data_IF_319079141402
#
_entry.id   IF_319079141402
#
_cell.length_a   1.000
_cell.length_b   1.000
_cell.length_c   1.000
_cell.angle_alpha   90.00
_cell.angle_beta   90.00
_cell.angle_gamma   90.00
#
_symmetry.space_group_name_H-M   'P 1'
#
loop_
_entity.id
_entity.type
_entity.pdbx_description
1 polymer ?
#
# COMPACT_ATOMS: atom_id res chain seq x y z
N UNK A 1 24.13 36.32 26.48
CA UNK A 1 23.95 37.07 25.99
C UNK A 1 24.32 38.00 24.52
N UNK A 2 24.50 37.17 23.03
CA UNK A 2 24.88 36.98 22.04
C UNK A 2 24.16 37.08 20.58
N UNK A 3 24.14 38.09 20.07
CA UNK A 3 22.97 38.32 18.97
C UNK A 3 24.26 38.46 17.66
N UNK A 4 24.12 37.43 17.19
CA UNK A 4 24.98 37.36 15.47
C UNK A 4 24.09 37.60 14.32
N UNK A 5 23.92 39.08 13.67
CA UNK A 5 23.10 39.70 12.96
C UNK A 5 22.97 39.05 11.41
N UNK A 6 22.14 38.50 10.69
CA UNK A 6 22.50 38.16 9.46
C UNK A 6 22.37 39.18 8.32
N UNK A 7 23.20 39.07 7.30
CA UNK A 7 23.71 40.00 6.31
C UNK A 7 22.66 39.90 5.27
N UNK A 8 21.80 40.54 5.19
CA UNK A 8 20.95 40.29 3.73
C UNK A 8 21.76 40.97 2.59
N UNK A 9 21.91 40.39 1.39
CA UNK A 9 22.34 41.67 0.39
C UNK A 9 21.29 41.90 -0.19
N UNK A 10 21.10 43.27 -0.83
CA UNK A 10 20.12 43.59 -2.00
C UNK A 10 21.28 43.28 -3.68
N UNK A 11 20.73 42.94 -4.48
CA UNK A 11 20.57 43.17 -5.71
C UNK A 11 20.00 44.40 -6.30
N UNK A 12 20.71 45.36 -6.48
CA UNK A 12 20.02 46.54 -7.32
C UNK A 12 19.69 45.86 -8.64
N UNK A 13 18.92 46.53 -9.56
CA UNK A 13 18.27 47.75 -10.14
C UNK A 13 17.37 47.84 -11.44
N UNK A 14 16.32 48.53 -11.66
CA UNK A 14 16.48 49.08 -12.59
C UNK A 14 16.00 48.41 -13.82
N UNK A 15 14.60 48.40 -14.27
CA UNK A 15 14.18 48.48 -15.71
C UNK A 15 13.28 49.88 -15.14
N UNK A 16 13.55 51.07 -15.71
CA UNK A 16 12.37 51.88 -15.51
C UNK A 16 11.03 52.04 -16.56
N UNK A 17 10.33 52.38 -16.40
CA UNK A 17 8.80 53.58 -16.55
C UNK A 17 8.79 53.62 -18.14
N UNK A 18 7.91 52.47 -18.76
CA UNK A 18 7.20 53.49 -19.67
C UNK A 18 5.82 54.01 -19.46
N UNK A 19 4.83 54.45 -18.73
CA UNK A 19 4.24 55.79 -18.76
C UNK A 19 2.93 55.03 -19.81
N UNK A 20 2.08 54.75 -19.00
CA UNK A 20 0.71 55.23 -18.43
C UNK A 20 -0.61 54.98 -18.77
N UNK A 21 -1.59 54.48 -18.40
CA UNK A 21 -2.96 54.93 -19.43
C UNK A 21 -2.96 53.36 -19.69
N UNK A 22 -4.03 52.89 -18.91
CA UNK A 22 -5.41 51.02 -18.83
C UNK A 22 -5.76 51.00 -18.02
N UNK A 23 -6.39 52.25 -16.97
CA UNK A 23 -7.62 51.73 -16.09
C UNK A 23 -7.88 50.19 -15.67
N UNK A 24 -7.56 50.19 -14.44
CA UNK A 24 -8.00 48.90 -13.44
C UNK A 24 -8.72 49.29 -12.44
N UNK A 25 -10.09 49.19 -12.63
CA UNK A 25 -11.15 49.26 -12.06
C UNK A 25 -11.38 48.22 -11.04
N UNK A 26 -11.17 48.87 -9.62
CA UNK A 26 -11.39 47.81 -8.21
C UNK A 26 -13.07 47.60 -8.31
N UNK A 27 -13.14 46.56 -8.68
CA UNK A 27 -14.25 45.79 -8.71
C UNK A 27 -15.13 45.79 -6.97
N UNK A 28 -16.07 46.43 -6.17
CA UNK A 28 -16.80 46.61 -5.19
C UNK A 28 -17.83 45.20 -4.98
N UNK A 29 -17.88 44.50 -4.01
CA UNK A 29 -18.37 43.96 -3.62
C UNK A 29 -19.76 44.19 -3.38
N UNK A 30 -20.93 44.60 -4.38
CA UNK A 30 -22.36 44.79 -3.75
C UNK A 30 -23.47 42.99 -3.75
N UNK A 31 -23.55 42.91 -2.31
CA UNK A 31 -24.78 42.60 -2.43
C UNK A 31 -26.12 42.78 -2.25
N UNK A 32 -26.88 41.88 -3.43
CA UNK A 32 -28.54 42.37 -3.61
C UNK A 32 -28.94 40.94 -4.06
N UNK A 33 -29.92 40.49 -3.26
CA UNK A 33 -30.81 39.67 -4.11
C UNK A 33 -31.65 40.09 -5.29
N UNK A 34 -31.56 39.05 -5.98
CA UNK A 34 -32.23 39.14 -7.55
C UNK A 34 -33.02 37.30 -7.63
N UNK A 35 -33.37 36.60 -6.87
CA UNK A 35 -34.32 35.36 -7.30
C UNK A 35 -35.06 36.26 -8.70
N UNK A 36 -34.48 35.73 -9.83
CA UNK A 36 -35.25 35.15 -10.75
C UNK A 36 -35.12 34.11 -11.17
N UNK A 37 -36.89 33.79 -10.94
CA UNK A 37 -37.10 31.99 -11.27
C UNK A 37 -36.77 32.10 -12.79
N UNK A 38 -35.33 31.95 -13.27
CA UNK A 38 -35.60 31.09 -14.31
C UNK A 38 -36.11 29.65 -14.31
N UNK A 39 -37.12 29.56 -15.34
CA UNK A 39 -38.26 28.45 -15.37
C UNK A 39 -36.63 27.50 -15.94
N UNK A 40 -36.73 26.31 -14.64
CA UNK A 40 -36.10 25.24 -14.94
C UNK A 40 -37.14 24.37 -16.26
N UNK A 41 -36.72 24.53 -17.45
CA UNK A 41 -36.75 23.83 -18.76
C UNK A 41 -36.53 22.55 -17.85
N UNK A 42 -37.03 21.85 -17.79
CA UNK A 42 -36.64 20.40 -16.92
C UNK A 42 -36.06 19.66 -18.38
N UNK A 43 -34.87 19.05 -18.43
CA UNK A 43 -34.12 18.36 -19.25
C UNK A 43 -35.06 16.82 -19.05
N UNK A 44 -34.99 16.55 -20.05
CA UNK A 44 -35.89 15.23 -20.22
C UNK A 44 -35.27 13.97 -19.16
N UNK A 45 -36.18 13.36 -18.37
CA UNK A 45 -35.94 12.67 -17.22
C UNK A 45 -34.97 11.50 -18.01
N UNK A 46 -33.35 11.26 -18.45
CA UNK A 46 -32.49 10.62 -19.51
C UNK A 46 -32.87 9.46 -18.64
N UNK A 47 -33.38 8.72 -19.14
CA UNK A 47 -33.58 6.96 -18.54
C UNK A 47 -32.24 6.22 -18.11
N UNK A 48 -31.99 6.15 -17.44
CA UNK A 48 -31.05 5.36 -16.92
C UNK A 48 -30.24 4.23 -17.53
N UNK A 49 -29.26 4.27 -18.81
CA UNK A 49 -28.97 3.27 -20.02
C UNK A 49 -28.17 2.12 -18.54
N UNK A 50 -28.43 1.03 -19.20
CA UNK A 50 -27.92 -0.17 -18.49
C UNK A 50 -26.17 0.14 -18.34
N UNK A 51 -25.68 0.72 -19.17
CA UNK A 51 -24.13 0.90 -18.42
C UNK A 51 -24.25 2.02 -17.53
N UNK A 52 -25.65 2.75 -17.07
CA UNK A 52 -25.21 3.62 -15.92
C UNK A 52 -25.39 3.01 -14.61
N UNK A 53 -25.93 1.48 -14.91
CA UNK A 53 -26.58 0.78 -13.44
C UNK A 53 -24.61 -0.04 -13.09
N UNK A 54 -24.27 0.02 -13.94
CA UNK A 54 -22.64 -0.89 -13.89
C UNK A 54 -21.99 -0.49 -13.18
N UNK A 55 -21.35 -1.61 -11.98
CA UNK A 55 -20.86 -0.88 -10.71
C UNK A 55 -19.17 -0.57 -11.35
N UNK A 56 -18.70 -1.04 -12.34
CA UNK A 56 -17.31 -0.37 -13.02
C UNK A 56 -17.39 1.03 -14.01
N UNK A 57 -18.15 1.37 -14.13
CA UNK A 57 -18.60 2.32 -15.58
C UNK A 57 -19.63 3.18 -15.15
N UNK A 58 -20.35 3.32 -13.61
CA UNK A 58 -21.40 4.13 -13.24
C UNK A 58 -20.95 5.51 -13.46
N UNK A 59 -21.61 6.48 -13.77
CA UNK A 59 -21.45 8.03 -13.74
C UNK A 59 -21.56 8.66 -11.95
N UNK A 60 -21.08 9.68 -12.00
CA UNK A 60 -21.49 10.25 -10.43
C UNK A 60 -23.33 10.19 -10.37
N UNK A 61 -23.82 10.78 -11.76
CA UNK A 61 -25.36 10.75 -11.11
C UNK A 61 -25.98 10.28 -10.96
N UNK A 62 -25.78 8.86 -11.43
CA UNK A 62 -26.32 7.35 -11.09
C UNK A 62 -25.65 6.42 -9.97
N UNK A 63 -24.74 7.10 -9.52
CA UNK A 63 -24.34 6.63 -8.19
C UNK A 63 -25.01 5.80 -7.04
N UNK A 64 -26.20 6.87 -6.76
CA UNK A 64 -27.18 6.28 -5.59
C UNK A 64 -28.05 5.60 -6.08
N UNK A 65 -28.55 5.29 -7.32
CA UNK A 65 -29.48 4.54 -7.95
C UNK A 65 -29.22 3.13 -7.98
N UNK A 66 -27.33 3.02 -7.91
CA UNK A 66 -26.50 2.10 -7.70
C UNK A 66 -26.81 1.31 -7.00
N UNK A 67 -26.13 2.23 -5.81
CA UNK A 67 -26.13 1.98 -4.45
C UNK A 67 -27.15 1.49 -3.62
N UNK A 68 -28.55 1.99 -4.33
CA UNK A 68 -30.08 1.57 -3.54
C UNK A 68 -30.46 0.19 -4.38
N UNK A 69 -30.05 0.04 -5.44
CA UNK A 69 -29.90 -1.26 -5.78
C UNK A 69 -28.75 -2.33 -5.31
N UNK A 70 -27.96 -2.01 -4.34
CA UNK A 70 -27.43 -2.70 -3.71
C UNK A 70 -25.81 -3.18 -4.06
N UNK A 71 -25.44 -2.52 -5.18
CA UNK A 71 -24.01 -2.70 -5.65
C UNK A 71 -23.94 -1.30 -5.79
N UNK A 72 -21.84 -1.45 -4.97
CA UNK A 72 -20.90 -1.01 -4.88
C UNK A 72 -20.39 -0.48 -5.87
N UNK A 73 -19.90 0.87 -6.27
CA UNK A 73 -19.35 1.65 -7.66
C UNK A 73 -17.94 0.86 -7.19
N UNK A 74 -17.14 0.68 -8.15
CA UNK A 74 -15.63 -0.21 -8.28
C UNK A 74 -14.70 0.88 -8.12
N UNK A 75 -13.71 1.10 -7.78
CA UNK A 75 -12.80 1.99 -7.59
C UNK A 75 -13.06 3.32 -7.60
N UNK A 76 -12.29 4.26 -8.23
CA UNK A 76 -12.53 5.69 -8.10
C UNK A 76 -13.07 6.11 -9.32
N UNK A 77 -13.69 7.15 -9.25
CA UNK A 77 -14.62 8.13 -9.75
C UNK A 77 -13.79 7.96 -11.40
N UNK A 78 -12.58 8.29 -10.69
CA UNK A 78 -11.59 9.13 -12.13
C UNK A 78 -11.34 7.30 -13.21
N UNK A 79 -11.54 6.43 -12.57
CA UNK A 79 -11.49 5.05 -13.35
C UNK A 79 -12.09 4.42 -13.87
N UNK A 80 -13.79 4.79 -13.41
CA UNK A 80 -15.16 4.38 -13.92
C UNK A 80 -15.23 5.34 -15.31
N UNK A 81 -14.80 6.68 -15.07
CA UNK A 81 -15.12 7.78 -16.60
C UNK A 81 -14.15 7.32 -17.39
N UNK A 82 -12.68 6.92 -16.99
CA UNK A 82 -11.61 6.12 -17.92
C UNK A 82 -12.36 4.98 -18.72
N UNK A 83 -12.95 4.19 -18.28
CA UNK A 83 -13.07 2.63 -18.63
C UNK A 83 -14.38 3.22 -19.68
N UNK A 84 -15.64 3.69 -19.10
CA UNK A 84 -16.72 4.25 -19.99
C UNK A 84 -15.99 5.38 -21.40
N UNK A 85 -15.24 6.07 -21.25
CA UNK A 85 -14.76 6.62 -22.58
C UNK A 85 -13.86 5.72 -23.19
N UNK A 86 -13.45 4.61 -22.75
CA UNK A 86 -12.56 3.87 -24.07
C UNK A 86 -12.75 2.37 -23.45
N UNK A 87 -13.86 1.91 -23.95
CA UNK A 87 -14.30 0.56 -23.74
C UNK A 87 -13.27 -0.60 -24.28
N UNK A 88 -12.60 -0.38 -24.89
CA UNK A 88 -11.85 -0.97 -25.62
C UNK A 88 -10.23 -0.85 -25.41
N UNK A 89 -9.97 -0.27 -23.88
CA UNK A 89 -8.93 -0.05 -23.32
C UNK A 89 -7.84 -1.17 -23.47
N UNK A 90 -7.06 -1.53 -24.00
CA UNK A 90 -5.29 -2.35 -24.14
C UNK A 90 -4.88 -2.72 -22.52
N UNK A 91 -4.50 -3.54 -22.14
CA UNK A 91 -3.62 -3.67 -20.99
C UNK A 91 -2.85 -3.01 -20.91
N UNK A 92 -2.45 -2.85 -19.70
CA UNK A 92 -1.54 -1.56 -19.02
C UNK A 92 0.12 -1.56 -19.41
N UNK A 93 0.34 -3.18 -20.00
CA UNK A 93 1.47 -3.77 -20.38
C UNK A 93 1.70 -3.28 -21.93
N UNK A 94 0.83 -3.35 -22.82
CA UNK A 94 0.27 -3.49 -24.45
C UNK A 94 0.09 -1.41 -25.11
N UNK A 95 0.69 -0.86 -23.83
CA UNK A 95 0.47 0.70 -24.41
C UNK A 95 1.69 0.76 -25.01
N UNK A 96 0.81 1.84 -26.41
CA UNK A 96 1.70 1.39 -27.49
C UNK A 96 2.41 2.97 -27.24
N UNK A 97 3.40 2.92 -26.16
CA UNK A 97 4.68 4.25 -25.67
C UNK A 97 5.73 3.19 -25.96
N UNK A 98 6.03 3.95 -27.05
CA UNK A 98 8.06 3.47 -27.61
C UNK A 98 8.85 3.10 -26.29
N UNK A 99 9.07 4.21 -25.29
CA UNK A 99 9.98 4.16 -24.46
C UNK A 99 9.71 3.47 -23.38
N UNK A 100 8.35 3.08 -23.26
CA UNK A 100 7.91 2.19 -21.99
C UNK A 100 8.26 0.80 -22.42
N UNK A 101 7.89 0.17 -23.91
CA UNK A 101 7.89 -0.96 -24.30
C UNK A 101 9.49 -1.24 -24.50
N UNK A 102 10.40 -0.19 -24.70
CA UNK A 102 11.92 -0.49 -25.08
C UNK A 102 12.12 -0.60 -23.56
N UNK A 103 11.92 0.04 -22.45
CA UNK A 103 11.80 -0.23 -20.73
C UNK A 103 11.80 -1.74 -20.33
N UNK A 104 10.67 -2.01 -20.87
CA UNK A 104 10.21 -3.28 -20.11
C UNK A 104 10.90 -4.45 -20.98
N UNK A 105 11.64 -4.44 -22.42
CA UNK A 105 12.23 -5.63 -22.82
C UNK A 105 13.59 -5.74 -22.03
N UNK A 106 14.29 -4.45 -21.53
CA UNK A 106 15.44 -4.67 -20.89
C UNK A 106 15.15 -5.22 -19.48
N UNK A 107 13.63 -4.70 -18.88
CA UNK A 107 13.27 -5.71 -17.33
C UNK A 107 13.05 -7.05 -17.69
N UNK A 108 12.31 -6.97 -19.07
CA UNK A 108 12.28 -9.33 -19.12
C UNK A 108 13.95 -9.50 -19.63
N UNK A 109 14.65 -9.11 -19.88
CA UNK A 109 16.02 -10.02 -20.02
C UNK A 109 16.59 -9.65 -18.52
N UNK A 110 16.65 -8.69 -17.78
CA UNK A 110 17.17 -9.04 -16.34
C UNK A 110 16.63 -10.01 -15.80
N UNK A 111 15.18 -10.18 -16.39
CA UNK A 111 14.17 -10.95 -15.08
C UNK A 111 15.02 -12.21 -15.56
N UNK A 112 14.96 -12.52 -16.51
CA UNK A 112 15.52 -14.06 -17.59
C UNK A 112 16.73 -14.27 -16.52
N UNK A 113 17.62 -13.14 -16.64
CA UNK A 113 19.63 -13.28 -16.31
C UNK A 113 19.24 -13.68 -14.29
N UNK A 114 18.20 -13.29 -13.71
CA UNK A 114 17.93 -13.55 -12.69
C UNK A 114 17.11 -15.00 -11.99
N UNK A 115 16.41 -15.42 -13.05
CA UNK A 115 16.01 -17.00 -12.85
C UNK A 115 16.11 -17.99 -13.21
N UNK A 116 17.47 -17.78 -14.41
CA UNK A 116 18.42 -18.32 -14.39
C UNK A 116 19.52 -18.76 -13.44
N UNK A 117 19.97 -17.59 -12.80
CA UNK A 117 20.36 -17.47 -11.38
C UNK A 117 20.04 -18.51 -10.49
N UNK A 118 18.76 -17.89 -10.13
CA UNK A 118 17.66 -18.53 -8.97
C UNK A 118 17.84 -20.54 -9.27
N UNK A 119 17.45 -20.76 -10.49
CA UNK A 119 17.57 -22.31 -10.78
C UNK A 119 18.82 -22.41 -10.70
N UNK A 120 20.00 -22.13 -10.86
CA UNK A 120 21.66 -22.75 -10.63
C UNK A 120 21.76 -22.77 -9.29
N UNK A 121 21.32 -21.86 -8.42
CA UNK A 121 21.19 -21.70 -6.91
C UNK A 121 20.69 -23.07 -6.06
N UNK A 122 19.32 -23.04 -6.68
CA UNK A 122 18.55 -24.03 -6.43
C UNK A 122 19.04 -25.59 -6.90
N UNK A 123 20.13 -25.62 -7.75
CA UNK A 123 20.32 -26.81 -7.92
C UNK A 123 21.55 -26.94 -7.46
N UNK A 124 22.06 -26.12 -6.73
CA UNK A 124 23.74 -26.00 -5.84
C UNK A 124 22.94 -26.33 -4.40
N UNK A 125 21.82 -25.95 -3.89
CA UNK A 125 21.03 -26.37 -2.63
C UNK A 125 20.73 -27.89 -2.97
N UNK A 126 19.96 -28.66 -3.32
CA UNK A 126 20.13 -30.14 -4.10
C UNK A 126 20.90 -30.55 -4.01
N UNK A 127 22.19 -30.34 -4.69
CA UNK A 127 23.33 -30.94 -4.34
C UNK A 127 24.42 -31.24 -3.26
N UNK A 128 23.74 -30.33 -2.39
CA UNK A 128 24.31 -29.84 -1.12
C UNK A 128 23.24 -31.10 -0.01
N UNK A 129 22.10 -30.44 -0.15
CA UNK A 129 21.26 -31.27 0.73
C UNK A 129 21.74 -33.03 0.50
N UNK A 130 22.09 -33.17 -0.10
CA UNK A 130 22.01 -34.98 -0.73
C UNK A 130 23.37 -35.28 -0.62
N UNK A 131 24.39 -34.67 -0.13
CA UNK A 131 25.60 -34.95 0.35
C UNK A 131 25.07 -35.07 1.88
N UNK A 132 25.52 -36.12 2.63
CA UNK A 132 25.54 -36.95 4.49
C UNK A 132 26.28 -35.59 4.93
N UNK A 133 25.38 -35.86 6.03
CA UNK A 133 26.39 -34.48 7.32
C UNK A 133 28.00 -35.04 7.42
N UNK A 134 28.24 -36.19 7.37
CA UNK A 134 29.11 -37.10 8.11
C UNK A 134 29.88 -36.71 7.07
N UNK A 135 29.81 -36.57 5.65
CA UNK A 135 31.21 -36.81 4.43
C UNK A 135 31.37 -35.29 3.73
N UNK A 136 30.33 -34.32 4.78
CA UNK A 136 30.42 -32.89 4.39
C UNK A 136 31.89 -32.59 5.28
N UNK A 137 32.80 -31.66 3.92
CA UNK A 137 33.88 -30.91 4.67
C UNK A 137 33.58 -29.89 5.49
N UNK A 138 33.78 -29.93 6.80
CA UNK A 138 33.59 -29.28 8.23
C UNK A 138 32.14 -29.10 8.74
N UNK A 139 31.77 -30.82 8.60
CA UNK A 139 30.99 -31.17 9.44
C UNK A 139 29.59 -30.35 9.63
N UNK A 140 28.40 -31.02 10.35
CA UNK A 140 26.77 -30.86 9.79
C UNK A 140 26.65 -29.03 10.05
N UNK A 141 27.27 -28.47 10.99
CA UNK A 141 27.50 -26.80 11.65
C UNK A 141 28.03 -26.02 10.38
N UNK A 142 29.00 -26.44 9.38
CA UNK A 142 29.05 -25.52 7.76
C UNK A 142 28.29 -25.95 7.24
N UNK A 143 27.88 -27.03 6.88
CA UNK A 143 26.47 -27.50 5.71
C UNK A 143 25.18 -26.73 5.66
N UNK A 144 24.70 -26.40 7.19
CA UNK A 144 23.94 -25.59 7.64
C UNK A 144 24.12 -24.14 7.41
N UNK A 145 24.98 -23.77 7.71
CA UNK A 145 25.14 -22.42 7.62
C UNK A 145 25.53 -21.81 5.79
N UNK A 146 26.54 -22.72 4.94
CA UNK A 146 25.81 -22.56 3.46
C UNK A 146 25.05 -22.70 3.13
N UNK A 147 24.16 -23.62 3.82
CA UNK A 147 22.37 -23.87 3.41
C UNK A 147 21.45 -22.34 3.13
N UNK A 148 21.89 -22.09 4.41
CA UNK A 148 21.59 -20.61 5.33
C UNK A 148 21.46 -19.55 3.98
N UNK A 149 22.65 -19.95 3.85
CA UNK A 149 23.37 -18.43 3.03
C UNK A 149 22.80 -18.44 1.48
N UNK A 150 23.10 -19.79 1.13
CA UNK A 150 22.28 -20.35 -0.40
C UNK A 150 20.80 -19.68 -0.43
N UNK A 151 20.34 -20.30 0.30
CA UNK A 151 18.63 -19.88 1.05
C UNK A 151 17.76 -18.41 0.82
N UNK A 152 19.05 -17.72 1.94
CA UNK A 152 18.92 -16.22 1.75
C UNK A 152 19.34 -15.59 0.29
N UNK A 153 20.33 -16.02 -0.20
CA UNK A 153 20.69 -15.06 -1.35
C UNK A 153 19.72 -15.83 -2.84
N UNK A 154 19.11 -16.58 -2.81
CA UNK A 154 17.58 -17.14 -3.41
C UNK A 154 16.80 -16.54 -3.51
N UNK A 155 16.65 -15.93 -1.83
CA UNK A 155 14.98 -15.14 -1.04
C UNK A 155 15.38 -13.87 -2.46
N UNK A 156 16.71 -13.26 -1.94
CA UNK A 156 17.38 -11.94 -2.51
C UNK A 156 16.74 -12.29 -4.61
N UNK A 157 17.07 -12.99 -4.73
CA UNK A 157 17.39 -13.02 -6.36
C UNK A 157 15.35 -13.14 -6.42
N UNK A 158 14.67 -13.63 -5.90
CA UNK A 158 13.57 -13.59 -5.93
C UNK A 158 13.02 -12.11 -5.86
N UNK A 159 13.09 -11.37 -5.29
CA UNK A 159 12.74 -10.26 -4.68
C UNK A 159 13.40 -9.22 -5.76
N UNK A 160 14.86 -9.48 -6.37
CA UNK A 160 15.34 -8.80 -7.54
C UNK A 160 14.79 -8.75 -8.56
N UNK A 161 14.22 -10.25 -9.22
CA UNK A 161 13.48 -10.56 -10.33
C UNK A 161 11.88 -9.86 -10.29
N UNK A 162 11.23 -9.13 -9.53
CA UNK A 162 10.05 -8.73 -9.52
C UNK A 162 9.79 -7.20 -8.92
N UNK A 163 11.00 -6.82 -8.77
CA UNK A 163 10.74 -5.27 -7.98
C UNK A 163 10.68 -4.55 -8.84
N UNK A 164 11.01 -4.38 -10.40
CA UNK A 164 11.22 -3.70 -11.19
C UNK A 164 9.84 -3.55 -12.18
N UNK A 165 8.97 -4.68 -11.85
CA UNK A 165 7.60 -5.06 -13.06
C UNK A 165 6.66 -4.48 -12.43
N UNK A 166 6.24 -3.32 -12.98
CA UNK A 166 5.02 -2.25 -12.24
C UNK A 166 3.60 -2.86 -12.41
N UNK A 167 3.18 -4.16 -12.85
CA UNK A 167 1.91 -4.67 -12.05
C UNK A 167 2.34 -5.00 -10.97
N UNK A 168 3.60 -5.55 -10.26
CA UNK A 168 3.77 -5.94 -9.11
C UNK A 168 3.79 -4.98 -8.09
N UNK A 169 4.26 -3.80 -8.28
CA UNK A 169 4.38 -2.19 -7.92
C UNK A 169 2.76 -1.90 -7.68
N UNK A 170 1.74 -1.77 -8.79
CA UNK A 170 0.40 -1.23 -8.96
C UNK A 170 -0.43 -2.37 -7.68
N UNK A 171 0.13 -3.38 -7.91
CA UNK A 171 -0.64 -4.29 -6.68
C UNK A 171 -0.97 -4.40 -5.51
N UNK A 172 0.33 -4.13 -5.33
CA UNK A 172 0.87 -3.65 -4.18
C UNK A 172 0.24 -2.36 -3.32
N UNK A 173 0.23 -0.87 -4.40
CA UNK A 173 -0.17 0.02 -3.52
C UNK A 173 -1.61 0.45 -3.64
N UNK A 174 -2.63 -0.85 -4.68
CA UNK A 174 -4.06 -0.54 -4.53
C UNK A 174 -4.14 -1.76 -3.66
N UNK A 175 -3.45 -2.23 -2.37
CA UNK A 175 -3.60 -2.84 -1.40
C UNK A 175 -4.01 -4.81 -1.67
N UNK A 176 -3.81 -4.76 -2.91
CA UNK A 176 -4.53 -5.99 -3.87
C UNK A 176 -3.14 -7.61 -3.25
N UNK A 177 -2.14 -6.72 -2.87
CA UNK A 177 -0.59 -7.59 -2.72
C UNK A 177 -0.92 -8.99 -1.50
N UNK A 178 -0.50 -9.93 -2.57
CA UNK A 178 -0.59 -11.33 -1.45
C UNK A 178 0.62 -11.72 -1.23
N UNK A 179 0.49 -11.27 0.31
CA UNK A 179 1.53 -10.97 1.42
C UNK A 179 2.52 -12.61 1.05
N UNK A 180 1.90 -13.94 1.01
CA UNK A 180 2.62 -14.69 0.67
C UNK A 180 3.88 -14.88 -0.25
N UNK A 181 3.92 -13.90 -1.24
CA UNK A 181 5.07 -13.55 -1.73
C UNK A 181 6.18 -12.70 -1.19
N UNK A 182 7.62 -13.20 -1.30
CA UNK A 182 8.47 -12.44 -0.75
C UNK A 182 8.67 -10.53 -1.17
N UNK A 183 8.11 -10.79 -2.52
CA UNK A 183 8.25 -9.29 -2.65
C UNK A 183 6.99 -8.14 -2.29
N UNK A 184 5.87 -8.65 -2.05
CA UNK A 184 4.95 -7.72 -1.33
C UNK A 184 5.26 -7.99 -0.04
N UNK A 185 5.98 -8.76 0.98
CA UNK A 185 6.61 -8.14 2.21
C UNK A 185 7.80 -7.62 2.17
N UNK A 186 8.41 -7.46 0.98
CA UNK A 186 9.37 -6.79 1.29
C UNK A 186 8.79 -4.98 0.92
N UNK A 187 8.01 -4.77 -0.16
CA UNK A 187 7.15 -3.82 -0.45
C UNK A 187 6.72 -2.99 1.14
N UNK A 188 6.15 -3.89 1.80
CA UNK A 188 5.51 -3.68 3.07
C UNK A 188 6.28 -3.49 4.27
N UNK A 189 7.28 -3.87 4.64
CA UNK A 189 8.76 -3.49 4.95
C UNK A 189 9.35 -2.23 5.01
N UNK A 190 9.25 -1.97 3.13
CA UNK A 190 10.37 -1.02 2.94
C UNK A 190 9.12 0.70 3.54
N UNK A 191 8.13 0.38 3.20
CA UNK A 191 6.64 1.51 3.41
C UNK A 191 7.18 1.60 4.94
N UNK A 192 6.93 0.75 5.73
CA UNK A 192 6.55 0.55 7.14
C UNK A 192 8.09 1.31 7.91
N UNK A 193 9.15 1.10 7.06
CA UNK A 193 10.51 1.75 7.67
C UNK A 193 10.63 3.34 7.70
N UNK A 194 9.71 3.47 6.17
CA UNK A 194 9.63 4.63 5.97
C UNK A 194 8.77 5.61 6.95
N UNK A 195 8.07 5.73 6.94
CA UNK A 195 7.28 5.97 8.25
C UNK A 195 7.25 5.82 9.31
N UNK A 196 6.07 5.01 9.36
CA UNK A 196 5.51 4.04 10.66
C UNK A 196 6.34 3.61 11.15
N UNK A 197 7.95 2.78 11.44
CA UNK A 197 8.82 2.59 12.20
C UNK A 197 9.56 3.94 12.95
N UNK A 198 9.59 5.23 11.93
CA UNK A 198 10.83 6.43 12.62
C UNK A 198 9.54 6.50 13.81
N UNK A 199 8.79 6.87 13.83
CA UNK A 199 7.67 7.27 14.54
C UNK A 199 6.92 6.45 15.62
N UNK A 200 6.86 5.23 15.34
CA UNK A 200 6.84 4.35 17.31
C UNK A 200 8.62 4.48 17.33
N UNK A 201 9.60 4.51 16.77
CA UNK A 201 11.34 4.51 17.55
C UNK A 201 10.92 5.83 17.95
N UNK A 202 10.09 6.98 17.93
CA UNK A 202 10.25 8.31 18.55
C UNK A 202 9.40 8.02 19.55
N UNK A 203 8.23 7.59 19.49
CA UNK A 203 7.32 7.27 20.66
C UNK A 203 7.61 6.70 21.86
N UNK A 204 8.87 5.57 21.13
CA UNK A 204 9.65 4.54 22.44
C UNK A 204 10.76 5.34 22.89
N UNK A 205 11.18 6.55 22.32
CA UNK A 205 12.43 7.09 23.39
C UNK A 205 11.48 8.03 23.54
N UNK A 206 10.29 8.85 23.82
CA UNK A 206 9.97 10.37 24.12
C UNK A 206 9.16 9.51 25.35
N UNK A 207 8.31 8.39 25.28
CA UNK A 207 7.59 7.65 26.77
C UNK A 207 8.83 7.33 27.51
N UNK A 208 10.16 7.42 27.73
CA UNK A 208 10.94 6.32 28.44
C UNK A 208 10.72 4.95 28.33
N UNK A 209 10.01 4.29 27.18
CA UNK A 209 10.04 2.70 27.52
C UNK A 209 10.99 2.08 27.50
N UNK A 210 11.86 2.40 26.62
CA UNK A 210 13.60 2.26 26.61
C UNK A 210 14.18 3.91 27.62
N UNK A 211 14.51 3.56 29.07
CA UNK A 211 14.59 1.77 29.27
C UNK A 211 13.71 1.07 30.81
N UNK A 212 12.81 1.98 30.55
CA UNK A 212 12.16 1.84 32.05
C UNK A 212 11.06 0.34 32.25
N UNK A 213 10.75 0.22 30.77
CA UNK A 213 10.09 -1.43 30.63
C UNK A 213 10.95 -2.25 30.00
N UNK A 214 11.86 -2.13 29.35
CA UNK A 214 12.72 -3.22 28.25
C UNK A 214 14.28 -2.01 28.16
N UNK A 215 15.56 -3.11 28.42
CA UNK A 215 16.38 -2.42 28.31
C UNK A 215 16.91 -2.01 26.53
N UNK A 216 16.40 -3.00 25.63
CA UNK A 216 16.57 -2.66 24.41
C UNK A 216 15.35 -2.93 23.55
N UNK A 217 14.96 -1.94 23.06
CA UNK A 217 13.69 -2.40 21.71
C UNK A 217 13.90 -1.53 20.56
N UNK A 218 13.74 -3.13 19.74
CA UNK A 218 14.35 -2.17 18.31
C UNK A 218 12.82 -3.37 17.49
N UNK A 219 11.81 -2.22 16.89
CA UNK A 219 10.78 -3.16 16.25
C UNK A 219 10.99 -3.57 15.05
N UNK A 220 10.43 -4.36 14.84
CA UNK A 220 10.65 -5.58 13.57
C UNK A 220 9.37 -5.98 13.37
N UNK A 221 7.91 -5.49 13.23
CA UNK A 221 7.02 -5.41 12.51
C UNK A 221 6.03 -4.81 13.37
N UNK A 222 5.05 -4.36 11.91
CA UNK A 222 4.47 -3.43 12.36
C UNK A 222 2.95 -3.74 13.61
N UNK A 223 3.03 -3.30 14.32
CA UNK A 223 1.43 -3.70 15.09
C UNK A 223 0.17 -2.15 15.18
N UNK A 224 -0.27 -2.45 14.75
CA UNK A 224 -1.70 -1.54 14.92
C UNK A 224 -2.99 -1.85 15.70
N UNK A 225 -3.33 -0.92 16.44
CA UNK A 225 -4.07 -1.12 17.62
C UNK A 225 -5.41 -0.30 17.25
N UNK A 226 -6.84 -0.84 17.37
CA UNK A 226 -8.04 -0.60 16.56
C UNK A 226 -8.63 -0.70 18.23
N UNK A 227 -9.11 0.45 18.45
CA UNK A 227 -10.50 -0.27 19.70
C UNK A 227 -12.31 0.49 18.94
N UNK A 228 -12.68 -0.24 19.42
CA UNK A 228 -14.35 -0.13 18.48
C UNK A 228 -14.13 0.49 17.29
N UNK A 229 -13.12 -0.55 16.01
CA UNK A 229 -12.99 0.08 14.55
C UNK A 229 -12.22 1.30 14.60
N UNK A 230 -11.93 1.85 15.18
CA UNK A 230 -10.97 2.94 15.24
C UNK A 230 -9.51 2.72 15.57
N UNK A 231 -8.96 3.20 14.55
CA UNK A 231 -7.41 3.24 14.59
C UNK A 231 -7.01 4.40 15.77
N UNK A 232 -5.96 3.56 16.76
CA UNK A 232 -5.34 4.87 17.25
C UNK A 232 -3.88 4.76 17.12
N UNK A 233 -3.85 6.57 17.16
CA UNK A 233 -2.30 6.35 16.81
C UNK A 233 -0.85 6.51 18.46
N UNK A 234 -0.23 6.34 17.79
CA UNK A 234 0.94 5.90 18.91
C UNK A 234 1.17 7.30 20.01
N UNK A 235 0.91 6.84 21.06
CA UNK A 235 0.80 8.27 21.89
C UNK A 235 -0.16 8.89 22.19
N UNK A 236 -1.39 8.36 21.81
CA UNK A 236 -2.65 9.20 22.05
C UNK A 236 -3.45 8.85 22.74
N UNK A 237 -3.87 9.84 23.62
CA UNK A 237 -4.62 9.66 24.73
C UNK A 237 -6.17 9.43 24.33
N UNK A 238 -6.74 8.09 25.04
CA UNK A 238 -7.63 7.50 24.85
C UNK A 238 -8.96 7.26 25.91
N UNK A 239 -10.20 8.14 25.58
CA UNK A 239 -11.19 8.31 26.52
C UNK A 239 -11.39 6.60 27.32
N UNK A 240 -11.27 6.36 29.40
CA UNK A 240 -12.03 5.27 29.40
C UNK A 240 -13.01 4.76 28.65
N UNK A 241 -14.06 5.36 28.28
CA UNK A 241 -15.68 4.48 27.92
C UNK A 241 -14.63 4.04 26.34
N UNK A 242 -13.83 4.42 25.48
CA UNK A 242 -13.23 3.40 24.22
C UNK A 242 -12.24 2.52 24.64
N UNK A 243 -11.66 2.89 25.83
CA UNK A 243 -10.54 1.47 26.48
C UNK A 243 -11.29 0.44 27.17
N UNK A 244 -12.69 0.67 27.28
CA UNK A 244 -12.95 -0.33 28.20
C UNK A 244 -13.12 -1.54 27.68
N UNK A 245 -13.19 -1.71 26.76
CA UNK A 245 -13.02 -3.09 25.86
C UNK A 245 -12.04 -3.40 25.50
N UNK A 246 -11.57 -4.51 24.98
CA UNK A 246 -9.93 -5.21 25.20
C UNK A 246 -10.44 -4.60 23.16
N UNK A 247 -8.56 -4.12 22.85
CA UNK A 247 -8.39 -4.01 21.70
C UNK A 247 -8.53 -4.92 20.70
N UNK A 248 -9.07 -4.56 19.47
CA UNK A 248 -8.48 -5.34 18.11
C UNK A 248 -7.08 -5.29 17.82
N UNK A 249 -6.05 -6.00 17.94
CA UNK A 249 -4.68 -6.04 16.95
C UNK A 249 -4.30 -6.43 15.89
N UNK A 250 -3.71 -5.46 14.75
CA UNK A 250 -3.77 -6.43 13.51
C UNK A 250 -1.96 -6.07 13.56
N UNK A 251 -1.75 -7.60 13.22
CA UNK A 251 -0.07 -7.88 13.45
C UNK A 251 0.81 -8.05 11.77
N UNK A 252 1.38 -7.45 11.40
CA UNK A 252 1.95 -7.12 10.06
C UNK A 252 3.57 -7.51 10.49
N UNK A 253 3.69 -8.73 9.95
CA UNK A 253 4.50 -9.15 10.23
C UNK A 253 6.27 -9.57 8.79
N UNK A 254 7.11 -8.34 8.14
CA UNK A 254 7.53 -8.45 6.89
C UNK A 254 8.79 -10.23 7.59
N UNK A 255 8.77 -10.43 7.98
CA UNK A 255 9.64 -11.43 8.28
C UNK A 255 8.86 -12.92 8.58
N UNK A 256 9.65 -13.91 7.81
CA UNK A 256 9.28 -15.31 7.84
C UNK A 256 9.62 -15.35 9.91
N UNK A 257 8.74 -16.07 10.51
CA UNK A 257 9.09 -16.72 11.94
C UNK A 257 9.28 -17.74 12.06
N UNK A 258 10.47 -18.36 12.20
CA UNK A 258 10.64 -19.91 12.11
C UNK A 258 10.29 -20.06 13.93
N UNK A 259 9.37 -20.45 14.60
CA UNK A 259 8.64 -20.42 16.08
C UNK A 259 9.53 -21.30 16.78
N UNK A 260 9.86 -20.99 18.17
CA UNK A 260 10.75 -21.21 18.97
C UNK A 260 10.30 -20.24 20.19
N UNK A 261 9.25 -21.11 20.74
CA UNK A 261 9.43 -21.00 22.97
C UNK A 261 8.94 -19.58 23.30
N UNK A 262 8.40 -20.21 24.37
CA UNK A 262 6.82 -19.47 25.26
C UNK A 262 6.86 -18.84 26.55
N UNK A 263 6.55 -18.02 26.80
CA UNK A 263 5.81 -16.67 28.14
C UNK A 263 5.37 -15.44 27.83
N UNK A 264 4.33 -14.97 28.93
CA UNK A 264 3.05 -15.06 29.44
C UNK A 264 2.61 -14.16 29.79
N UNK A 265 1.78 -13.03 29.42
CA UNK A 265 0.61 -12.65 28.51
C UNK A 265 0.99 -13.56 27.19
N UNK A 266 -0.43 -14.38 27.09
CA UNK A 266 -0.22 -15.32 25.76
C UNK A 266 -1.37 -15.75 25.46
N UNK A 267 -1.67 -14.87 24.23
CA UNK A 267 -2.37 -15.79 23.04
C UNK A 267 -1.50 -16.67 22.50
N UNK A 268 -1.13 -17.71 23.12
CA UNK A 268 -0.24 -18.80 22.76
C UNK A 268 -0.61 -19.47 21.60
N UNK A 269 -0.46 -19.12 20.68
CA UNK A 269 -0.87 -20.05 19.72
C UNK A 269 -2.40 -18.87 18.86
N UNK A 270 -2.27 -17.83 18.53
CA UNK A 270 -2.89 -17.17 17.79
C UNK A 270 -1.94 -17.56 16.04
N UNK A 271 -2.88 -18.37 15.73
CA UNK A 271 -1.76 -18.90 14.18
C UNK A 271 -2.43 -17.35 13.16
N UNK A 272 -1.23 -17.14 12.72
CA UNK A 272 -1.00 -15.72 12.18
C UNK A 272 -1.46 -16.15 11.03
N UNK A 273 -2.68 -16.13 10.79
CA UNK A 273 -3.34 -16.77 9.57
C UNK A 273 -2.70 -15.38 8.10
N UNK A 274 -2.20 -15.76 7.52
CA UNK A 274 -1.62 -14.76 6.75
C UNK A 274 -3.23 -14.06 5.98
N UNK A 275 -3.86 -13.33 5.99
CA UNK A 275 -5.09 -12.50 5.47
C UNK A 275 -5.80 -13.45 4.11
N UNK A 276 -7.01 -14.22 5.08
CA UNK A 276 -8.30 -14.73 4.24
C UNK A 276 -9.49 -12.96 4.23
N UNK A 277 -9.20 -12.56 3.31
CA UNK A 277 -10.69 -11.70 3.27
C UNK A 277 -11.50 -12.80 3.21
N UNK A 278 -12.75 -12.31 3.88
CA UNK A 278 -14.11 -13.12 4.26
C UNK A 278 -15.04 -13.28 2.85
N UNK A 279 -14.67 -13.69 1.53
CA UNK A 279 -15.82 -14.02 0.57
C UNK A 279 -16.57 -14.40 0.98
N UNK A 280 -17.78 -13.31 1.86
CA UNK A 280 -19.63 -14.01 1.74
C UNK A 280 -20.07 -14.18 0.44
N UNK A 281 -20.01 -15.55 0.33
CA UNK A 281 -20.71 -16.36 -0.85
C UNK A 281 -21.35 -16.89 -0.65
N UNK A 282 -22.98 -16.20 -0.34
CA UNK A 282 -23.88 -16.92 -0.05
C UNK A 282 -24.36 -18.04 -0.89
N UNK A 283 -24.18 -19.16 -1.31
CA UNK A 283 -25.26 -19.93 -1.34
C UNK A 283 -26.51 -20.56 -1.44
N UNK A 284 -27.62 -20.62 -1.58
CA UNK A 284 -28.61 -20.61 -1.33
C UNK A 284 -28.81 -22.27 -2.34
N UNK A 285 -29.50 -23.51 -1.80
CA UNK A 285 -29.29 -24.44 -2.42
C UNK A 285 -30.96 -24.75 -2.38
N UNK A 286 -31.60 -24.71 -3.63
CA UNK A 286 -33.31 -25.18 -3.37
C UNK A 286 -33.43 -26.65 -3.21
N UNK A 287 -34.83 -26.54 -2.19
CA UNK A 287 -34.78 -28.11 -1.72
C UNK A 287 -35.68 -29.30 -2.23
N UNK A 288 -35.44 -30.02 -2.24
CA UNK A 288 -36.05 -31.25 -2.85
C UNK A 288 -37.12 -31.55 -2.78
N UNK A 289 -38.50 -31.43 -3.48
CA UNK A 289 -39.54 -31.56 -3.14
C UNK A 289 -39.86 -33.14 -4.25
N UNK A 290 -40.77 -34.17 -3.63
CA UNK A 290 -41.41 -35.13 -4.13
C UNK A 290 -41.09 -35.61 -5.25
#
# INVERSE_FOLDING_TARGET
>A
MSRCQSVARPLARQLQQRSMQQCLAIRSFNTTSSQQNAAASAAPAVEPTPLDLDPDTVLPEFEDALIKAGKMPVGSRRRRVALRSNPNSLPFEQLPYQAFQEARKILAADREQKIAKINEEVGKIARIEAVEDSQFKGGPKMKATRLASLRKYVEELKIKADVNDPIVKKRFEDGLGDMNKPIYRYYAEKKWRSYDQRLITQRISQFHIVPDIIPKLVPTADVQLYFRKAKVAPGEIVDSLVSENPPDSEYSSSTQASASSPSSWSTRTSPTSRTTPSSSGATTSPPTSR
#
